data_IF_916934198089
#
_entry.id   IF_916934198089
#
_cell.length_a   1.000
_cell.length_b   1.000
_cell.length_c   1.000
_cell.angle_alpha   90.00
_cell.angle_beta   90.00
_cell.angle_gamma   90.00
#
_symmetry.space_group_name_H-M   'P 1'
#
loop_
_entity.id
_entity.type
_entity.pdbx_description
1 polymer ?
#
# COMPACT_ATOMS: atom_id res chain seq x y z
N UNK A 1 24.46 2.29 -18.60
CA UNK A 1 24.37 1.09 -18.45
C UNK A 1 22.94 0.59 -17.95
N UNK A 2 22.70 -1.07 -18.30
CA UNK A 2 21.31 -1.13 -17.85
C UNK A 2 21.38 -1.48 -16.20
N UNK A 3 20.77 -1.29 -15.25
CA UNK A 3 20.25 -1.57 -13.86
C UNK A 3 19.75 -3.16 -14.02
N UNK A 4 20.90 -3.55 -12.86
CA UNK A 4 20.42 -5.19 -12.47
C UNK A 4 19.72 -5.27 -11.17
N UNK A 5 18.95 -5.94 -11.32
CA UNK A 5 18.23 -6.32 -9.66
C UNK A 5 19.05 -6.91 -8.71
N UNK A 6 20.34 -7.32 -9.16
CA UNK A 6 21.33 -7.85 -7.86
C UNK A 6 22.67 -6.55 -7.64
N UNK A 7 22.07 -5.68 -8.48
CA UNK A 7 22.57 -4.06 -8.12
C UNK A 7 21.69 -2.96 -7.51
N UNK A 8 20.56 -3.29 -6.99
CA UNK A 8 19.84 -2.56 -6.40
C UNK A 8 19.82 -3.24 -4.50
N UNK A 9 20.40 -1.97 -4.19
CA UNK A 9 20.49 -2.18 -2.67
C UNK A 9 19.59 -1.34 -1.96
N UNK A 10 18.44 -0.37 -2.01
CA UNK A 10 17.09 0.01 -1.86
C UNK A 10 16.02 0.47 -2.93
N UNK A 11 14.98 0.80 -2.50
CA UNK A 11 13.78 1.02 -2.74
C UNK A 11 14.33 2.01 -4.32
N UNK A 12 15.01 3.10 -4.37
CA UNK A 12 15.39 4.36 -5.11
C UNK A 12 15.48 3.51 -6.56
N UNK A 13 17.03 2.72 -6.15
CA UNK A 13 17.37 1.63 -7.24
C UNK A 13 16.11 0.75 -7.87
N UNK A 14 15.22 0.06 -6.93
CA UNK A 14 14.44 -0.59 -7.84
C UNK A 14 13.33 -0.07 -8.13
N UNK A 15 12.99 1.75 -7.85
CA UNK A 15 12.39 2.29 -8.58
C UNK A 15 13.05 2.80 -10.17
N UNK A 16 14.18 2.89 -10.30
CA UNK A 16 14.88 3.47 -11.73
C UNK A 16 15.06 2.40 -12.29
N UNK A 17 15.17 0.87 -11.67
CA UNK A 17 15.25 -0.01 -12.70
C UNK A 17 13.64 -0.17 -13.48
N UNK A 18 12.59 -0.13 -12.34
CA UNK A 18 11.06 -0.05 -12.76
C UNK A 18 11.10 1.05 -13.41
N UNK A 19 11.70 2.26 -13.80
CA UNK A 19 11.54 2.87 -14.56
C UNK A 19 12.48 2.70 -16.25
N UNK A 20 13.04 1.84 -16.13
CA UNK A 20 13.97 1.03 -17.18
C UNK A 20 13.02 -0.40 -17.69
N UNK A 21 11.83 -0.57 -17.28
CA UNK A 21 11.08 -1.92 -17.48
C UNK A 21 9.78 -1.78 -18.00
N UNK A 22 9.50 -0.28 -17.55
CA UNK A 22 7.68 0.21 -18.03
C UNK A 22 8.04 1.02 -19.09
N UNK A 23 7.18 1.23 -19.82
CA UNK A 23 6.54 2.21 -21.00
C UNK A 23 6.63 3.56 -19.34
N UNK A 24 6.75 4.11 -20.28
CA UNK A 24 6.66 5.97 -19.73
C UNK A 24 4.99 6.26 -18.90
N UNK A 25 4.10 5.88 -19.64
CA UNK A 25 3.04 6.15 -18.94
C UNK A 25 2.66 5.35 -17.66
N UNK A 26 2.99 3.71 -18.51
CA UNK A 26 2.68 2.97 -16.97
C UNK A 26 3.49 3.08 -15.51
N UNK A 27 4.74 3.58 -15.91
CA UNK A 27 5.70 4.21 -14.84
C UNK A 27 5.14 5.58 -14.32
N UNK A 28 4.86 6.39 -15.09
CA UNK A 28 4.29 7.37 -14.24
C UNK A 28 2.90 7.41 -13.48
N UNK A 29 2.30 6.50 -13.70
CA UNK A 29 0.75 5.88 -12.91
C UNK A 29 0.98 5.42 -11.76
N UNK A 30 2.20 4.68 -12.06
CA UNK A 30 3.12 3.92 -10.18
C UNK A 30 3.27 5.29 -9.81
N UNK A 31 4.15 6.11 -10.27
CA UNK A 31 5.44 6.93 -9.58
C UNK A 31 4.87 8.88 -9.34
N UNK A 32 4.08 8.89 -10.49
CA UNK A 32 2.70 10.06 -9.91
C UNK A 32 2.04 10.24 -8.56
N UNK A 33 2.04 11.38 -8.11
CA UNK A 33 0.86 11.62 -7.40
C UNK A 33 -0.45 13.03 -7.43
N UNK A 34 -1.01 13.29 -6.62
CA UNK A 34 -2.03 14.37 -6.98
C UNK A 34 -1.09 15.75 -7.31
N UNK A 35 -1.76 16.42 -8.25
CA UNK A 35 -1.41 17.88 -8.48
C UNK A 35 0.43 18.11 -7.96
N UNK A 36 0.38 19.14 -7.47
CA UNK A 36 2.05 19.62 -7.24
C UNK A 36 2.84 18.37 -6.41
N UNK A 37 2.41 17.04 -5.87
CA UNK A 37 3.02 16.43 -5.65
C UNK A 37 3.93 16.92 -4.13
N UNK A 38 2.87 17.69 -3.35
CA UNK A 38 3.92 18.07 -2.46
C UNK A 38 3.80 17.38 -1.12
N UNK A 39 2.77 16.55 -0.89
CA UNK A 39 2.28 15.63 -0.02
C UNK A 39 2.73 14.35 -0.29
N UNK A 40 3.45 14.10 -1.74
CA UNK A 40 3.83 12.68 -2.43
C UNK A 40 5.58 13.10 -1.43
N UNK A 41 6.26 14.15 -1.84
CA UNK A 41 7.05 14.31 -1.61
C UNK A 41 7.37 14.49 -0.22
N UNK A 42 6.57 15.19 0.79
CA UNK A 42 6.75 15.23 2.13
C UNK A 42 6.30 13.97 3.01
N UNK A 43 5.40 12.66 1.87
CA UNK A 43 5.51 11.82 3.30
C UNK A 43 6.61 10.92 3.08
N UNK A 44 7.74 10.78 2.56
CA UNK A 44 9.34 10.65 2.81
C UNK A 44 10.11 11.36 3.60
N UNK A 45 10.20 12.43 2.76
CA UNK A 45 10.95 13.97 3.60
C UNK A 45 10.47 14.22 5.34
N UNK A 46 9.27 13.78 5.68
CA UNK A 46 8.97 14.34 7.27
C UNK A 46 9.63 13.17 7.92
N UNK A 47 10.57 11.81 7.74
CA UNK A 47 10.74 11.09 8.20
C UNK A 47 12.70 11.79 8.49
N UNK A 48 13.39 12.81 7.41
CA UNK A 48 13.97 13.72 7.73
C UNK A 48 14.44 14.74 8.90
N UNK A 49 12.96 15.16 9.26
CA UNK A 49 12.72 16.04 10.45
C UNK A 49 12.85 15.09 11.46
N UNK A 50 12.84 13.82 12.02
CA UNK A 50 13.34 12.88 13.03
C UNK A 50 14.63 12.51 12.99
N UNK A 51 15.11 12.48 14.36
CA UNK A 51 16.44 11.66 14.68
C UNK A 51 16.30 10.33 15.30
N UNK A 52 16.91 9.13 15.31
CA UNK A 52 16.96 8.02 15.87
C UNK A 52 18.28 8.52 16.91
N UNK A 53 17.80 8.18 18.53
CA UNK A 53 18.86 8.19 19.79
C UNK A 53 19.39 6.78 20.03
N UNK A 54 20.15 6.41 19.59
CA UNK A 54 20.45 5.12 19.81
C UNK A 54 21.36 4.76 21.23
N UNK A 55 21.27 3.56 21.48
CA UNK A 55 21.68 3.57 23.11
C UNK A 55 22.60 2.43 23.06
N UNK A 56 23.60 2.38 23.78
CA UNK A 56 25.15 1.84 22.85
C UNK A 56 25.58 0.48 24.06
N UNK A 57 26.36 -0.49 24.31
CA UNK A 57 26.53 -1.10 25.34
C UNK A 57 25.31 -2.25 25.94
N UNK A 58 24.25 -2.43 24.93
CA UNK A 58 22.57 -3.12 25.26
C UNK A 58 23.06 -4.97 25.03
N UNK A 59 24.16 -4.79 24.75
CA UNK A 59 24.31 -6.60 24.57
C UNK A 59 23.19 -6.82 23.39
N UNK A 60 23.15 -6.49 22.42
CA UNK A 60 22.11 -6.74 21.25
C UNK A 60 22.78 -8.03 20.24
N UNK A 61 22.59 -9.46 20.78
CA UNK A 61 23.03 -10.26 20.35
C UNK A 61 21.66 -10.73 19.02
N UNK A 62 20.85 -11.25 19.41
CA UNK A 62 19.41 -11.61 18.63
C UNK A 62 18.42 -10.50 18.58
N UNK A 63 17.49 -10.54 17.40
CA UNK A 63 16.41 -9.66 17.07
C UNK A 63 15.15 -10.21 17.12
N UNK A 64 14.05 -9.48 17.46
CA UNK A 64 13.07 -10.49 17.09
C UNK A 64 12.34 -8.73 16.64
N UNK A 65 11.98 -9.10 15.16
CA UNK A 65 11.35 -8.16 14.36
C UNK A 65 9.97 -8.25 14.19
N UNK A 66 9.34 -8.90 14.96
CA UNK A 66 7.95 -9.85 14.95
C UNK A 66 6.96 -8.62 15.64
N UNK A 67 5.69 -8.81 14.75
CA UNK A 67 4.59 -7.80 15.49
C UNK A 67 3.10 -8.34 15.09
N UNK A 68 2.31 -8.01 16.43
CA UNK A 68 1.08 -8.36 16.12
C UNK A 68 0.10 -7.36 15.62
N UNK A 69 -0.52 -7.33 14.57
CA UNK A 69 -1.50 -6.14 14.34
C UNK A 69 -2.83 -6.72 13.89
N UNK A 70 -4.14 -6.47 14.18
CA UNK A 70 -5.38 -6.88 13.95
C UNK A 70 -5.55 -8.41 14.45
N UNK A 71 -4.91 -8.94 15.39
CA UNK A 71 -4.69 -9.92 16.06
C UNK A 71 -3.96 -11.09 14.95
N UNK A 72 -3.23 -10.42 14.17
CA UNK A 72 -2.16 -11.59 13.17
C UNK A 72 -0.80 -11.17 13.21
N UNK A 73 -0.38 -12.35 13.65
CA UNK A 73 1.19 -12.29 13.49
C UNK A 73 2.13 -11.82 12.37
N UNK A 74 2.70 -10.95 12.54
CA UNK A 74 3.66 -10.69 11.42
C UNK A 74 5.40 -11.10 11.18
N UNK A 75 6.20 -11.71 10.81
CA UNK A 75 7.62 -11.95 11.44
C UNK A 75 8.23 -10.32 10.88
N UNK A 76 7.57 -9.05 10.45
CA UNK A 76 8.38 -7.60 10.14
C UNK A 76 7.44 -7.16 10.38
N UNK A 77 7.60 -5.77 11.19
CA UNK A 77 6.92 -4.92 11.27
C UNK A 77 6.14 -4.07 10.02
N UNK A 78 6.65 -4.13 9.02
CA UNK A 78 5.97 -3.68 7.83
C UNK A 78 5.29 -4.78 6.57
N UNK A 79 3.94 -4.26 6.35
CA UNK A 79 3.83 -5.40 4.84
C UNK A 79 3.54 -4.59 3.96
N UNK A 80 3.03 -5.42 2.60
CA UNK A 80 2.10 -4.99 1.44
C UNK A 80 1.29 -4.67 1.46
N UNK A 81 0.95 -2.96 1.44
CA UNK A 81 0.07 -2.03 1.45
C UNK A 81 -1.69 -2.66 -0.37
N UNK A 82 -2.58 -2.52 0.13
CA UNK A 82 -3.32 -2.88 -1.26
C UNK A 82 -2.94 -1.87 -2.25
N UNK A 83 -2.76 -2.23 -3.49
CA UNK A 83 -2.94 -1.36 -4.53
C UNK A 83 -3.10 -2.11 -5.46
N UNK A 84 -3.59 -1.15 -6.76
CA UNK A 84 -4.40 -1.73 -7.83
C UNK A 84 -3.69 -2.58 -8.84
N UNK A 85 -4.26 -2.75 -9.98
CA UNK A 85 -3.85 -3.28 -10.80
C UNK A 85 -2.63 -3.86 -11.28
N UNK A 86 -2.17 -4.67 -10.32
CA UNK A 86 -0.69 -5.74 -10.27
C UNK A 86 0.22 -6.01 -11.46
N UNK A 87 -1.03 -6.46 -12.57
CA UNK A 87 -0.67 -6.86 -13.76
C UNK A 87 -0.63 -6.08 -14.93
N UNK A 88 -0.98 -5.17 -14.63
CA UNK A 88 -0.15 -3.76 -15.59
C UNK A 88 1.06 -3.54 -15.66
N UNK A 89 1.93 -4.03 -14.53
CA UNK A 89 3.53 -3.40 -13.97
C UNK A 89 4.30 -4.92 -14.38
N UNK A 90 3.24 -6.20 -13.93
CA UNK A 90 4.73 -7.33 -13.89
C UNK A 90 3.38 -8.52 -14.52
N UNK A 91 3.86 -9.30 -15.68
CA UNK A 91 2.68 -10.31 -15.57
C UNK A 91 1.97 -11.10 -14.45
N UNK A 92 2.95 -11.73 -13.72
CA UNK A 92 2.33 -12.22 -12.43
C UNK A 92 1.66 -11.69 -11.31
N UNK A 93 1.52 -9.83 -11.26
CA UNK A 93 1.29 -9.23 -10.81
C UNK A 93 1.05 -9.56 -9.16
N UNK A 94 -0.23 -9.50 -8.70
CA UNK A 94 -0.82 -9.71 -7.28
C UNK A 94 -0.02 -10.91 -7.25
N UNK A 95 -0.14 -12.46 -7.82
CA UNK A 95 0.29 -13.13 -7.25
C UNK A 95 2.07 -13.32 -7.17
N UNK A 96 2.45 -12.94 -7.65
CA UNK A 96 4.51 -12.29 -7.32
C UNK A 96 4.39 -12.07 -5.67
N UNK A 97 3.65 -10.77 -5.54
CA UNK A 97 3.43 -9.93 -4.19
C UNK A 97 3.07 -11.26 -2.90
N UNK A 98 2.33 -12.06 -3.32
CA UNK A 98 1.61 -13.14 -2.19
C UNK A 98 2.82 -13.70 -1.98
N UNK A 99 3.22 -14.21 -2.84
CA UNK A 99 4.29 -15.16 -2.58
C UNK A 99 5.83 -15.08 -1.86
N UNK A 100 5.88 -13.36 -2.18
CA UNK A 100 7.37 -12.71 -1.92
C UNK A 100 6.72 -12.58 0.01
N UNK A 101 5.28 -11.80 0.07
CA UNK A 101 4.70 -11.52 1.28
C UNK A 101 4.82 -13.23 2.27
N UNK A 102 4.39 -14.14 2.11
CA UNK A 102 4.37 -15.70 2.52
C UNK A 102 5.76 -15.96 2.99
N UNK A 103 7.05 -15.60 1.82
CA UNK A 103 7.86 -15.94 2.22
C UNK A 103 8.80 -15.30 3.22
N UNK A 104 8.32 -14.04 3.29
CA UNK A 104 9.01 -13.22 4.29
C UNK A 104 7.93 -13.25 5.47
N UNK A 105 7.07 -14.11 5.37
CA UNK A 105 6.65 -14.20 6.69
C UNK A 105 5.30 -13.07 7.22
N UNK A 106 4.80 -11.99 6.29
CA UNK A 106 3.96 -10.47 6.68
C UNK A 106 3.13 -10.89 5.81
N UNK A 107 2.15 -9.59 5.92
CA UNK A 107 0.88 -9.40 5.69
C UNK A 107 0.83 -9.39 4.05
N UNK A 108 -0.48 -9.29 3.09
CA UNK A 108 -0.58 -8.69 2.05
C UNK A 108 -1.71 -8.45 1.91
N UNK A 109 -2.04 -6.56 1.48
CA UNK A 109 -3.40 -6.27 1.67
C UNK A 109 -3.55 -6.16 -0.47
N UNK A 110 -4.53 -7.07 -0.64
CA UNK A 110 -5.43 -6.71 -1.53
C UNK A 110 -6.52 -5.79 -2.03
N UNK A 111 -6.18 -5.43 -3.42
CA UNK A 111 -7.19 -4.14 -3.50
C UNK A 111 -8.53 -5.05 -4.19
N UNK A 112 -9.66 -4.71 -3.79
CA UNK A 112 -10.80 -4.87 -4.84
C UNK A 112 -10.50 -4.29 -6.10
N UNK A 113 -9.48 -3.45 -6.65
CA UNK A 113 -8.93 -2.86 -8.21
C UNK A 113 -8.16 -4.31 -8.39
N UNK A 114 -7.76 -5.28 -7.75
CA UNK A 114 -7.28 -6.44 -8.34
C UNK A 114 -7.03 -6.95 -9.55
N UNK A 115 -6.21 -7.39 -10.03
CA UNK A 115 -6.26 -8.26 -10.98
C UNK A 115 -6.00 -10.07 -11.05
N UNK A 116 -6.15 -10.50 -10.15
CA UNK A 116 -5.91 -11.84 -9.65
C UNK A 116 -7.03 -12.10 -8.39
N UNK A 117 -7.80 -12.99 -8.60
CA UNK A 117 -9.41 -13.21 -7.74
C UNK A 117 -8.66 -13.51 -5.97
N UNK A 118 -9.71 -12.72 -5.27
CA UNK A 118 -9.29 -13.00 -4.06
C UNK A 118 -9.36 -14.45 -3.61
N UNK A 119 -10.02 -15.40 -4.50
CA UNK A 119 -10.25 -16.89 -4.58
C UNK A 119 -8.80 -17.72 -4.13
N UNK A 120 -8.08 -17.25 -5.72
CA UNK A 120 -6.86 -17.68 -6.06
C UNK A 120 -5.72 -17.37 -4.94
N UNK A 121 -5.90 -15.78 -4.98
CA UNK A 121 -4.50 -15.60 -3.26
C UNK A 121 -5.21 -16.05 -2.09
N UNK A 122 -6.47 -16.31 -1.70
CA UNK A 122 -6.98 -17.61 -0.82
C UNK A 122 -6.18 -18.67 -0.30
N UNK A 123 -6.19 -19.29 -1.74
CA UNK A 123 -5.84 -20.47 -2.11
C UNK A 123 -4.44 -20.71 -2.37
N UNK A 124 -3.55 -19.30 -2.49
CA UNK A 124 -2.05 -19.05 -2.62
C UNK A 124 -1.54 -19.28 -1.47
N UNK A 125 -1.75 -18.37 -0.73
CA UNK A 125 -0.82 -18.13 0.36
C UNK A 125 -1.43 -18.29 1.77
N UNK A 126 -0.83 -18.70 3.18
CA UNK A 126 -1.21 -19.35 3.95
C UNK A 126 -0.81 -18.01 5.12
N UNK A 127 0.07 -17.09 5.35
CA UNK A 127 0.33 -15.96 5.20
C UNK A 127 -1.07 -14.76 5.60
N UNK A 128 -1.36 -14.17 6.75
CA UNK A 128 -2.28 -13.10 6.78
C UNK A 128 -2.55 -12.24 5.45
N UNK A 129 -3.35 -11.98 5.06
CA UNK A 129 -4.21 -11.46 4.09
C UNK A 129 -5.47 -10.32 4.38
N UNK A 130 -5.26 -9.48 3.94
CA UNK A 130 -6.07 -8.13 3.84
C UNK A 130 -6.82 -7.58 3.15
N UNK A 131 -7.70 -8.02 2.90
CA UNK A 131 -8.69 -6.96 1.81
C UNK A 131 -9.22 -5.54 1.77
N UNK A 132 -8.82 -5.03 0.92
CA UNK A 132 -8.87 -3.40 0.60
C UNK A 132 -10.25 -3.16 -0.21
N UNK A 133 -11.09 -2.28 0.16
CA UNK A 133 -12.87 -2.23 -0.13
C UNK A 133 -12.37 -0.70 -0.43
N UNK A 134 -13.45 -1.02 -1.85
CA UNK A 134 -14.27 0.64 -2.25
C UNK A 134 -15.78 0.46 -1.77
N UNK A 135 -16.47 1.50 -1.11
CA UNK A 135 -17.48 1.58 -0.65
C UNK A 135 -18.51 1.63 -2.13
N UNK A 136 -19.27 0.95 -2.91
CA UNK A 136 -19.81 1.16 -4.19
C UNK A 136 -21.48 1.52 -3.79
N UNK A 137 -22.14 2.42 -4.69
CA UNK A 137 -23.41 2.21 -4.98
C UNK A 137 -24.51 1.40 -4.64
N UNK A 138 -23.89 0.39 -5.91
CA UNK A 138 -24.32 -0.91 -5.99
C UNK A 138 -23.80 -1.63 -4.13
N UNK A 139 -25.01 -1.70 -3.64
CA UNK A 139 -24.87 -2.39 -2.13
C UNK A 139 -25.04 -3.72 -2.51
N UNK A 140 -25.78 -4.90 -3.62
CA UNK A 140 -25.51 -5.99 -3.81
C UNK A 140 -23.95 -6.20 -3.96
N UNK A 141 -22.93 -5.53 -4.63
CA UNK A 141 -21.40 -5.80 -5.07
C UNK A 141 -20.81 -5.75 -3.83
N UNK A 142 -20.98 -4.49 -3.02
CA UNK A 142 -20.45 -4.51 -1.21
C UNK A 142 -20.84 -5.88 -0.68
N UNK A 143 -21.64 -6.43 -0.81
CA UNK A 143 -22.33 -7.44 -0.24
C UNK A 143 -21.32 -8.47 -0.68
N UNK A 144 -21.31 -8.77 -1.53
CA UNK A 144 -20.67 -10.02 -2.98
C UNK A 144 -19.05 -9.65 -2.35
N UNK A 145 -18.50 -8.89 -2.35
CA UNK A 145 -17.13 -8.79 -2.24
C UNK A 145 -16.65 -9.02 -0.99
N UNK A 146 -17.42 -8.53 -0.09
CA UNK A 146 -17.56 -9.17 1.39
C UNK A 146 -17.43 -10.49 1.54
N UNK A 147 -18.62 -11.54 0.85
CA UNK A 147 -18.74 -12.95 1.10
C UNK A 147 -17.52 -13.51 -0.10
N UNK A 148 -17.19 -13.01 -0.78
CA UNK A 148 -16.34 -13.34 -1.72
C UNK A 148 -14.98 -13.37 -0.59
N UNK A 149 -14.43 -12.30 0.13
CA UNK A 149 -13.11 -12.01 1.04
C UNK A 149 -13.90 -13.09 1.91
N UNK A 150 -14.70 -13.01 2.84
CA UNK A 150 -14.60 -14.04 3.95
C UNK A 150 -14.55 -15.76 3.00
N UNK A 151 -15.18 -16.01 1.61
CA UNK A 151 -14.76 -17.64 1.37
C UNK A 151 -13.92 -17.33 1.11
N UNK A 152 -12.56 -16.89 0.66
CA UNK A 152 -11.32 -16.72 0.35
C UNK A 152 -10.37 -16.95 2.12
N UNK A 153 -10.94 -16.93 3.07
CA UNK A 153 -10.38 -16.46 4.09
C UNK A 153 -8.63 -15.70 3.82
N UNK A 154 -9.59 -14.13 3.92
CA UNK A 154 -9.27 -13.22 4.67
C UNK A 154 -9.54 -12.89 5.78
N UNK A 155 -7.72 -12.26 6.34
CA UNK A 155 -7.86 -12.49 7.40
C UNK A 155 -8.29 -10.98 8.13
N UNK A 156 -8.72 -9.93 7.51
CA UNK A 156 -8.81 -8.58 7.52
C UNK A 156 -9.91 -7.92 6.59
N UNK A 157 -11.02 -6.74 7.04
CA UNK A 157 -11.39 -5.98 5.88
C UNK A 157 -10.64 -4.38 6.04
N UNK A 158 -10.21 -4.00 5.02
CA UNK A 158 -10.00 -2.21 4.97
C UNK A 158 -10.90 -2.08 4.22
N UNK A 159 -11.80 -0.95 4.41
CA UNK A 159 -12.49 0.35 3.94
C UNK A 159 -11.39 1.44 3.90
N UNK A 160 -11.67 2.25 2.25
CA UNK A 160 -10.59 3.12 1.67
C UNK A 160 -11.94 3.71 1.87
N UNK A 161 -11.23 5.03 3.31
CA UNK A 161 -12.28 6.45 3.16
C UNK A 161 -11.85 7.64 2.29
N UNK A 162 -10.60 7.54 2.16
CA UNK A 162 -9.92 8.81 1.60
C UNK A 162 -10.16 8.92 0.00
N UNK A 163 -10.98 7.90 -0.57
CA UNK A 163 -11.05 8.41 -2.23
C UNK A 163 -12.95 8.37 -2.40
N UNK A 164 -13.67 9.02 -1.77
CA UNK A 164 -14.56 9.11 -2.43
C UNK A 164 -14.94 9.71 -3.80
N UNK A 165 -13.77 10.68 -4.33
CA UNK A 165 -13.34 11.26 -6.16
C UNK A 165 -12.11 10.62 -6.66
N UNK A 166 -11.66 11.17 -7.26
CA UNK A 166 -10.35 10.56 -8.04
C UNK A 166 -9.07 11.84 -7.66
N UNK A 167 -8.45 11.69 -7.08
CA UNK A 167 -7.11 12.97 -7.05
C UNK A 167 -6.74 13.04 -8.60
N UNK A 168 -6.44 14.63 -8.94
CA UNK A 168 -6.34 15.19 -10.38
C UNK A 168 -4.43 14.79 -10.11
N UNK A 169 -4.51 13.38 -11.47
CA UNK A 169 -3.02 12.74 -11.81
C UNK A 169 -2.43 13.70 -13.04
N UNK A 170 -1.93 14.90 -12.62
CA UNK A 170 -1.43 15.53 -13.92
C UNK A 170 -0.45 14.67 -14.46
N UNK A 171 0.58 13.84 -13.98
CA UNK A 171 1.30 13.12 -14.69
C UNK A 171 0.63 11.88 -15.99
N UNK A 172 -0.83 11.91 -15.53
CA UNK A 172 -1.44 10.54 -16.48
C UNK A 172 -2.39 11.33 -17.60
N UNK A 173 -2.90 12.37 -17.40
CA UNK A 173 -2.75 13.24 -18.42
C UNK A 173 -2.03 13.94 -19.22
N UNK A 174 -0.84 14.49 -18.60
CA UNK A 174 0.40 14.65 -19.80
C UNK A 174 0.76 13.44 -20.63
N UNK A 175 0.86 12.21 -19.67
CA UNK A 175 1.12 10.71 -20.50
C UNK A 175 -0.13 10.20 -21.81
N UNK A 176 -1.49 10.97 -21.43
CA UNK A 176 -2.55 10.88 -21.92
C UNK A 176 -2.70 9.12 -21.73
N UNK A 177 -2.25 8.64 -20.30
CA UNK A 177 -3.41 6.96 -19.56
C UNK A 177 -3.96 7.85 -18.89
N UNK A 178 -5.17 8.33 -19.71
CA UNK A 178 -6.58 8.67 -19.50
C UNK A 178 -7.93 7.69 -19.34
N UNK A 179 -8.86 7.89 -19.32
CA UNK A 179 -10.08 7.27 -19.70
C UNK A 179 -10.90 7.69 -20.25
N UNK A 180 -11.40 7.92 -21.73
CA UNK A 180 -10.64 6.55 -23.00
C UNK A 180 -9.01 7.21 -22.77
N UNK A 181 -8.12 6.03 -22.98
CA UNK A 181 -6.62 6.17 -22.99
C UNK A 181 -6.56 7.15 -24.85
N UNK A 182 -5.81 8.79 -24.57
CA UNK A 182 -5.53 9.67 -25.14
C UNK A 182 -4.03 9.70 -25.59
N UNK A 183 -3.20 8.61 -25.86
CA UNK A 183 -1.96 8.55 -25.73
C UNK A 183 -1.18 9.80 -26.82
N UNK A 184 -0.03 9.98 -26.13
CA UNK A 184 0.67 10.94 -27.06
C UNK A 184 1.80 10.21 -27.95
N UNK A 185 2.14 10.46 -28.94
CA UNK A 185 3.16 10.59 -29.99
C UNK A 185 4.25 9.25 -29.00
N UNK A 186 4.63 10.12 -27.87
CA UNK A 186 5.66 10.34 -27.08
C UNK A 186 5.40 8.96 -26.22
N UNK A 187 4.20 8.83 -25.69
CA UNK A 187 3.89 7.39 -24.80
C UNK A 187 3.50 6.45 -25.80
N UNK A 188 3.27 6.34 -26.95
CA UNK A 188 3.32 5.20 -28.49
C UNK A 188 4.60 4.98 -28.47
N UNK A 189 5.55 5.33 -28.88
CA UNK A 189 6.90 5.10 -28.60
C UNK A 189 7.71 4.29 -27.54
N UNK A 190 7.23 4.94 -26.46
CA UNK A 190 7.82 4.23 -24.93
C UNK A 190 7.02 3.02 -24.88
N UNK A 191 6.08 2.82 -25.57
CA UNK A 191 5.82 1.04 -25.50
C UNK A 191 6.35 0.19 -26.50
N UNK A 192 6.31 1.29 -27.97
CA UNK A 192 7.02 0.37 -28.66
C UNK A 192 8.91 -0.09 -28.59
N UNK A 193 9.83 0.53 -27.54
CA UNK A 193 10.40 0.23 -27.05
C UNK A 193 10.73 -0.43 -25.97
N UNK A 194 9.52 -0.87 -25.15
CA UNK A 194 9.73 -1.79 -24.01
C UNK A 194 8.58 -3.04 -24.60
N UNK A 195 9.41 -3.83 -25.87
CA UNK A 195 8.77 -4.90 -26.27
C UNK A 195 8.57 -6.22 -25.49
N UNK A 196 9.53 -6.82 -23.57
CA UNK A 196 9.37 -7.36 -22.94
C UNK A 196 7.55 -6.67 -22.45
N UNK A 197 7.51 -5.61 -22.09
CA UNK A 197 6.35 -5.32 -21.28
C UNK A 197 5.29 -5.57 -22.49
N UNK A 198 4.81 -5.40 -23.71
CA UNK A 198 4.25 -5.41 -24.82
C UNK A 198 3.80 -6.86 -25.00
N UNK A 199 4.76 -7.70 -24.86
CA UNK A 199 5.05 -8.93 -25.19
C UNK A 199 4.29 -9.53 -23.98
N UNK A 200 4.18 -9.46 -23.14
CA UNK A 200 3.44 -10.03 -21.85
C UNK A 200 1.74 -9.17 -21.64
N UNK A 201 1.85 -8.23 -21.93
CA UNK A 201 0.54 -7.37 -21.73
C UNK A 201 -0.43 -8.01 -22.90
N UNK A 202 -0.01 -8.89 -24.25
CA UNK A 202 -0.97 -8.52 -25.41
C UNK A 202 -1.05 -10.56 -25.45
N UNK A 203 0.12 -11.04 -25.10
CA UNK A 203 0.22 -12.08 -25.56
C UNK A 203 0.00 -13.15 -24.05
N UNK A 204 -0.18 -12.74 -23.31
CA UNK A 204 -0.46 -13.02 -21.14
C UNK A 204 -1.59 -13.26 -21.47
N UNK A 205 -1.79 -13.68 -20.17
CA UNK A 205 -3.15 -14.01 -19.52
C UNK A 205 -3.93 -12.46 -19.71
N UNK A 206 -5.83 -12.68 -19.91
CA UNK A 206 -6.29 -10.78 -20.68
C UNK A 206 -6.13 -10.47 -18.98
N UNK A 207 -5.91 -8.90 -19.43
CA UNK A 207 -5.93 -7.97 -18.38
C UNK A 207 -7.51 -8.23 -17.82
N UNK A 208 -7.77 -8.04 -16.75
CA UNK A 208 -9.33 -7.76 -15.94
C UNK A 208 -9.22 -7.11 -14.60
N UNK A 209 -10.17 -6.77 -13.91
CA UNK A 209 -10.48 -6.04 -12.80
C UNK A 209 -11.12 -7.59 -12.07
N UNK A 210 -10.35 -8.66 -11.21
CA UNK A 210 -11.04 -10.08 -11.56
C UNK A 210 -12.19 -10.21 -10.54
N UNK A 211 -12.00 -8.81 -9.51
CA UNK A 211 -13.86 -9.28 -8.94
C UNK A 211 -14.83 -8.46 -9.10
N UNK A 212 -14.63 -7.33 -10.28
CA UNK A 212 -15.90 -6.29 -11.01
C UNK A 212 -15.88 -7.00 -11.99
N UNK A 213 -15.20 -7.89 -12.50
CA UNK A 213 -15.89 -8.39 -14.19
C UNK A 213 -17.49 -9.03 -14.41
N UNK A 214 -17.60 -9.41 -13.21
CA UNK A 214 -19.60 -9.97 -13.29
C UNK A 214 -20.26 -8.92 -13.47
N UNK A 215 -20.36 -7.09 -12.89
CA UNK A 215 -20.61 -6.47 -12.61
C UNK A 215 -20.27 -5.12 -13.47
N UNK A 216 -19.43 -5.28 -14.58
CA UNK A 216 -19.13 -4.36 -15.66
C UNK A 216 -20.01 -5.04 -16.54
N UNK A 217 -20.46 -4.15 -17.74
CA UNK A 217 -21.39 -4.74 -18.78
C UNK A 217 -20.37 -5.61 -19.32
N UNK A 218 -20.33 -6.70 -20.15
CA UNK A 218 -19.60 -7.28 -21.18
C UNK A 218 -19.58 -6.49 -22.43
N UNK A 219 -18.68 -5.77 -22.29
CA UNK A 219 -18.26 -5.22 -24.00
C UNK A 219 -17.58 -4.39 -23.76
N UNK A 220 -17.52 -3.20 -22.68
CA UNK A 220 -16.44 -2.75 -22.02
C UNK A 220 -14.79 -3.34 -22.08
N UNK A 221 -14.49 -2.82 -23.41
CA UNK A 221 -13.18 -3.09 -23.31
C UNK A 221 -12.04 -2.34 -22.12
N UNK A 222 -11.27 -3.10 -21.50
CA UNK A 222 -10.63 -2.79 -20.51
C UNK A 222 -10.45 -1.75 -19.96
N UNK A 223 -10.63 -0.02 -20.41
CA UNK A 223 -10.98 1.02 -20.38
C UNK A 223 -12.54 1.31 -19.83
N UNK A 224 -12.81 0.52 -18.50
CA UNK A 224 -13.49 1.36 -17.32
C UNK A 224 -12.25 2.06 -17.12
N UNK A 225 -12.05 3.62 -17.70
CA UNK A 225 -11.49 3.87 -16.68
C UNK A 225 -11.26 3.79 -15.10
N UNK A 226 -10.47 3.98 -14.55
CA UNK A 226 -9.81 4.05 -13.12
C UNK A 226 -10.76 5.48 -12.94
N UNK A 227 -11.22 6.71 -13.68
CA UNK A 227 -11.61 7.80 -13.45
C UNK A 227 -13.09 7.49 -13.93
N UNK A 228 -13.43 6.16 -14.75
CA UNK A 228 -15.28 6.26 -14.70
C UNK A 228 -15.44 5.35 -13.72
N UNK A 229 -14.62 4.38 -13.30
CA UNK A 229 -14.77 3.44 -12.05
C UNK A 229 -15.10 4.57 -10.76
N UNK A 230 -14.19 5.42 -10.45
CA UNK A 230 -14.36 6.28 -9.52
C UNK A 230 -15.43 7.47 -9.17
N UNK A 231 -15.59 7.54 -10.80
CA UNK A 231 -17.09 8.62 -10.72
C UNK A 231 -18.39 8.23 -10.57
N UNK A 232 -18.26 6.96 -11.18
CA UNK A 232 -19.55 5.99 -11.20
C UNK A 232 -20.10 5.31 -10.60
N UNK A 233 -18.87 4.24 -10.15
CA UNK A 233 -19.35 3.59 -9.03
C UNK A 233 -19.24 3.79 -7.77
N UNK A 234 -18.34 4.11 -6.91
CA UNK A 234 -18.44 4.83 -5.93
C UNK A 234 -19.27 5.64 -5.33
N UNK A 235 -19.56 4.90 -4.14
CA UNK A 235 -20.86 5.96 -3.43
C UNK A 235 -20.04 7.00 -2.32
N UNK A 236 -19.90 8.61 -3.05
CA UNK A 236 -19.93 9.42 -2.83
C UNK A 236 -20.36 10.43 -1.31
N UNK A 237 -21.58 9.51 -1.04
CA UNK A 237 -22.23 10.24 0.34
C UNK A 237 -22.19 9.15 1.22
N UNK A 238 -21.07 8.06 1.30
CA UNK A 238 -20.46 7.17 2.48
C UNK A 238 -20.56 7.50 3.43
N UNK A 239 -21.00 7.63 4.66
CA UNK A 239 -21.03 7.84 6.12
C UNK A 239 -20.23 6.76 7.20
N UNK A 240 -20.27 7.05 7.83
CA UNK A 240 -19.75 6.56 9.52
C UNK A 240 -20.84 5.42 9.49
N UNK A 241 -22.42 5.88 9.70
CA UNK A 241 -23.10 4.56 9.46
C UNK A 241 -22.68 3.33 8.42
N UNK A 242 -22.41 3.80 6.79
CA UNK A 242 -22.49 3.11 6.24
C UNK A 242 -20.97 2.08 6.58
N UNK A 243 -19.70 2.96 7.03
CA UNK A 243 -19.04 2.08 7.84
C UNK A 243 -19.11 1.08 8.52
N UNK A 244 -20.08 1.43 9.79
CA UNK A 244 -20.16 0.54 11.07
C UNK A 244 -21.63 -0.71 10.38
N UNK A 245 -22.28 -0.03 9.52
CA UNK A 245 -23.09 -1.04 9.13
C UNK A 245 -21.99 -2.14 7.91
N UNK A 246 -21.13 -2.46 7.20
CA UNK A 246 -20.14 -3.01 6.73
C UNK A 246 -19.38 -3.52 7.81
N UNK A 247 -18.79 -2.90 9.14
CA UNK A 247 -17.85 -4.14 10.20
C UNK A 247 -19.09 -4.78 10.46
N UNK A 248 -20.63 -4.84 10.71
CA UNK A 248 -21.54 -5.60 11.20
C UNK A 248 -21.55 -6.79 10.39
N UNK A 249 -21.47 -6.67 8.83
CA UNK A 249 -21.34 -8.29 7.82
C UNK A 249 -19.88 -8.79 7.87
N UNK A 250 -18.89 -8.13 8.62
CA UNK A 250 -17.88 -8.83 8.92
C UNK A 250 -16.94 -9.27 9.44
N UNK A 251 -16.76 -10.78 10.22
CA UNK A 251 -16.59 -11.54 11.28
C UNK A 251 -15.15 -11.43 11.59
N UNK A 252 -14.55 -10.39 11.21
CA UNK A 252 -13.18 -10.56 11.81
C UNK A 252 -12.42 -9.12 11.94
N UNK A 253 -11.33 -8.52 11.96
CA UNK A 253 -11.12 -7.28 12.25
C UNK A 253 -11.17 -6.27 10.67
N UNK A 254 -11.70 -5.32 11.03
CA UNK A 254 -12.13 -4.22 10.55
C UNK A 254 -11.32 -3.01 10.63
N UNK A 255 -10.49 -2.57 9.65
CA UNK A 255 -9.59 -1.63 9.54
C UNK A 255 -10.63 -0.22 8.84
N UNK A 256 -10.18 0.99 8.69
CA UNK A 256 -10.32 2.17 8.12
C UNK A 256 -9.00 2.51 7.77
N UNK A 257 -9.02 2.51 6.38
CA UNK A 257 -7.72 2.94 5.51
C UNK A 257 -7.93 5.28 4.71
N UNK A 258 -7.22 5.42 5.44
CA UNK A 258 -7.28 7.19 4.88
C UNK A 258 -7.60 8.05 6.31
N UNK A 259 -7.27 7.32 7.19
CA UNK A 259 -7.92 8.16 8.61
C UNK A 259 -6.08 9.34 8.75
N UNK A 260 -6.58 10.51 8.72
CA UNK A 260 -5.65 11.34 9.08
C UNK A 260 -5.40 12.44 9.76
N UNK A 261 -7.13 12.06 10.74
CA UNK A 261 -7.37 13.01 11.65
C UNK A 261 -7.26 12.57 13.27
N UNK A 262 -6.79 12.96 14.26
CA UNK A 262 -7.66 12.50 15.59
C UNK A 262 -9.29 12.46 15.54
N UNK A 263 -10.20 13.40 15.41
CA UNK A 263 -11.41 13.15 15.13
C UNK A 263 -12.05 12.34 14.42
N UNK A 264 -11.12 11.90 13.10
CA UNK A 264 -11.50 10.87 12.70
C UNK A 264 -11.41 9.43 13.06
N UNK A 265 -10.20 9.90 13.86
CA UNK A 265 -9.63 8.12 14.44
C UNK A 265 -10.43 7.81 16.21
N UNK A 266 -11.15 9.03 16.83
CA UNK A 266 -12.02 8.80 17.68
C UNK A 266 -13.08 8.04 16.94
N UNK A 267 -13.53 8.39 15.87
CA UNK A 267 -14.94 7.87 15.52
C UNK A 267 -14.65 6.95 14.77
N UNK A 268 -13.98 6.04 14.86
CA UNK A 268 -13.12 4.58 14.43
C UNK A 268 -13.12 3.81 15.34
N UNK A 269 -12.69 4.18 16.41
CA UNK A 269 -13.21 3.76 17.78
C UNK A 269 -14.48 3.57 18.40
N UNK A 270 -15.48 4.77 18.20
CA UNK A 270 -16.71 5.11 18.18
C UNK A 270 -17.13 3.60 17.55
N UNK A 271 -17.14 3.67 16.45
CA UNK A 271 -17.53 2.19 15.65
C UNK A 271 -17.16 1.15 15.74
N UNK A 272 -16.17 1.10 16.47
CA UNK A 272 -16.31 -0.20 16.94
C UNK A 272 -14.62 -0.88 16.01
N UNK A 273 -14.08 0.14 15.28
CA UNK A 273 -13.13 -0.22 14.23
C UNK A 273 -12.03 -1.39 14.90
N UNK A 274 -11.04 -2.23 14.47
CA UNK A 274 -9.89 -2.98 15.32
C UNK A 274 -9.16 -2.27 14.88
N UNK A 275 -8.70 -1.68 13.92
CA UNK A 275 -7.19 -0.61 13.16
C UNK A 275 -7.79 0.52 12.53
N UNK A 276 -6.79 1.55 12.64
CA UNK A 276 -6.53 2.64 11.12
C UNK A 276 -5.36 2.44 10.76
N UNK A 277 -5.54 2.90 9.41
CA UNK A 277 -4.61 3.06 8.70
C UNK A 277 -4.38 4.30 8.50
N UNK A 278 -3.33 5.44 8.95
CA UNK A 278 -2.73 6.77 8.81
C UNK A 278 -2.34 6.61 7.37
N UNK A 279 -3.24 7.39 6.46
CA UNK A 279 -2.76 7.22 4.87
C UNK A 279 -3.43 8.45 4.23
N UNK A 280 -2.51 9.05 3.27
CA UNK A 280 -3.39 10.16 2.32
C UNK A 280 -2.99 9.49 1.04
N UNK A 281 -2.68 8.08 0.55
CA UNK A 281 -3.17 7.40 -0.05
C UNK A 281 -2.07 7.97 -0.70
N UNK A 282 -0.81 7.69 -0.22
CA UNK A 282 0.43 8.08 -1.22
C UNK A 282 0.66 9.23 -1.89
N UNK A 283 0.19 10.14 -1.49
CA UNK A 283 -0.21 11.48 -2.17
C UNK A 283 -0.91 11.65 -3.44
N UNK A 284 -1.60 10.62 -3.21
CA UNK A 284 -2.39 10.53 -4.56
C UNK A 284 -4.26 11.25 -4.98
N UNK A 285 -4.09 11.49 -3.74
CA UNK A 285 -5.96 12.12 -3.41
C UNK A 285 -5.55 13.40 -3.21
N UNK A 286 -5.61 14.35 -2.02
CA UNK A 286 -5.67 16.13 -1.30
C UNK A 286 -4.24 15.94 -1.17
N UNK A 287 -3.58 16.93 -2.29
CA UNK A 287 -2.36 17.43 -2.18
C UNK A 287 -2.13 18.63 -1.48
N UNK A 288 -1.47 18.99 -1.01
CA UNK A 288 -1.17 19.85 0.45
C UNK A 288 -2.07 18.94 1.87
N UNK A 289 -2.11 17.91 1.46
CA UNK A 289 -2.14 17.26 2.85
C UNK A 289 -1.09 16.85 4.08
N UNK A 290 -1.08 17.20 5.25
CA UNK A 290 0.03 16.52 6.27
C UNK A 290 0.47 15.08 5.38
N UNK A 291 1.98 14.33 6.07
CA UNK A 291 1.84 13.55 6.11
C UNK A 291 1.82 12.26 6.56
N UNK A 292 1.64 10.81 6.95
CA UNK A 292 1.07 10.14 8.22
C UNK A 292 2.08 10.10 9.03
N UNK A 293 3.59 10.11 8.50
CA UNK A 293 4.80 10.72 9.63
C UNK A 293 4.34 11.70 10.63
N UNK A 294 3.86 12.65 9.98
CA UNK A 294 3.87 14.14 10.67
C UNK A 294 2.28 13.91 11.51
N UNK A 295 1.41 13.07 11.68
CA UNK A 295 -0.01 12.91 12.82
C UNK A 295 0.12 11.89 12.90
N UNK A 296 1.46 10.67 13.35
CA UNK A 296 0.99 9.32 13.64
C UNK A 296 1.17 9.60 15.48
N UNK A 297 2.14 10.52 15.78
CA UNK A 297 2.17 11.10 17.22
C UNK A 297 0.75 11.36 17.90
N UNK A 298 0.35 12.43 17.62
CA UNK A 298 -0.86 12.92 18.03
C UNK A 298 -1.86 12.05 17.50
N UNK A 299 -2.32 11.21 16.71
CA UNK A 299 -3.10 10.27 16.38
C UNK A 299 -3.13 8.81 17.06
N UNK A 300 -1.62 8.40 17.61
CA UNK A 300 -1.77 7.03 18.47
C UNK A 300 -1.54 7.57 20.14
N UNK A 301 -1.33 8.57 20.12
CA UNK A 301 -1.57 9.40 21.77
C UNK A 301 -3.12 9.12 22.09
N UNK A 302 -3.65 9.56 21.02
CA UNK A 302 -5.56 9.61 21.12
C UNK A 302 -6.44 8.14 21.46
N UNK A 303 -5.89 7.01 20.95
CA UNK A 303 -6.31 6.16 20.00
C UNK A 303 -5.88 4.74 20.28
N UNK A 304 -4.54 5.07 19.70
CA UNK A 304 -3.48 3.86 20.21
C UNK A 304 -3.57 3.00 21.29
N UNK A 305 -4.18 3.39 22.38
CA UNK A 305 -4.53 2.06 23.29
C UNK A 305 -5.76 1.35 23.33
N UNK A 306 -6.67 1.39 22.40
CA UNK A 306 -7.94 1.28 21.94
C UNK A 306 -7.99 0.28 20.35
N UNK A 307 -6.89 1.07 20.02
CA UNK A 307 -7.05 0.31 18.54
C UNK A 307 -5.78 0.12 17.57
N UNK A 308 -5.73 -0.58 16.62
CA UNK A 308 -4.08 -1.09 15.92
C UNK A 308 -4.52 0.36 15.40
N UNK A 309 -2.81 1.12 15.65
CA UNK A 309 -2.37 2.20 14.27
C UNK A 309 -1.44 1.64 13.74
N UNK A 310 -1.43 1.99 12.14
CA UNK A 310 -0.56 1.89 11.36
C UNK A 310 -0.43 2.95 10.53
N UNK A 311 0.57 2.79 10.04
CA UNK A 311 1.15 3.84 9.17
C UNK A 311 1.73 3.02 7.81
N UNK A 312 1.14 4.38 6.93
CA UNK A 312 0.56 3.74 5.30
C UNK A 312 1.14 4.79 4.45
N UNK A 313 2.15 5.00 4.08
CA UNK A 313 2.64 5.62 3.06
C UNK A 313 4.17 6.04 3.42
N UNK A 314 5.26 6.67 2.15
CA UNK A 314 6.54 7.24 2.65
C UNK A 314 7.64 6.34 3.11
N UNK A 315 7.16 4.52 3.38
CA UNK A 315 8.51 3.88 3.75
C UNK A 315 9.23 3.88 2.37
N UNK A 316 10.45 3.86 2.97
CA UNK A 316 11.88 3.70 1.49
C UNK A 316 12.71 2.54 2.18
N UNK A 317 12.80 3.10 3.75
CA UNK A 317 14.13 2.35 4.44
C UNK A 317 13.73 1.98 5.65
N UNK A 318 14.44 1.11 5.99
CA UNK A 318 14.59 0.48 7.73
C UNK A 318 13.96 1.33 8.95
N UNK A 319 15.47 2.60 8.42
CA UNK A 319 14.87 3.63 10.02
C UNK A 319 13.80 4.36 10.08
N UNK A 320 13.19 4.42 8.82
CA UNK A 320 11.79 4.58 8.65
C UNK A 320 10.63 3.88 9.41
N UNK A 321 11.13 2.55 9.44
CA UNK A 321 10.04 1.83 10.10
C UNK A 321 9.73 1.99 11.18
N UNK A 322 11.33 2.05 12.05
CA UNK A 322 11.84 2.34 13.14
C UNK A 322 11.28 3.31 13.69
N UNK A 323 11.26 4.57 12.90
CA UNK A 323 10.84 5.95 13.74
C UNK A 323 8.99 6.00 13.65
N UNK A 324 8.59 5.34 12.39
CA UNK A 324 7.21 5.37 12.63
C UNK A 324 6.73 4.15 13.99
N UNK A 325 7.25 3.24 14.32
CA UNK A 325 7.15 2.55 15.61
C UNK A 325 7.67 3.19 16.69
N UNK A 326 8.37 4.04 16.49
CA UNK A 326 9.02 4.85 18.20
C UNK A 326 8.00 5.88 17.99
N UNK A 327 7.18 6.59 16.47
CA UNK A 327 6.13 7.47 17.00
C UNK A 327 4.99 6.85 17.26
N UNK A 328 4.63 5.36 17.58
CA UNK A 328 3.31 5.07 18.05
C UNK A 328 2.68 3.95 16.93
N UNK A 329 3.15 3.89 15.86
CA UNK A 329 2.93 3.12 15.13
C UNK A 329 2.79 1.27 15.42
N UNK A 330 1.82 0.50 15.48
CA UNK A 330 1.68 -1.06 15.47
C UNK A 330 2.86 -1.50 14.41
N UNK A 331 2.54 -1.04 13.23
CA UNK A 331 2.72 -1.51 12.04
C UNK A 331 2.70 -0.56 11.17
N UNK A 332 3.92 -0.65 10.09
CA UNK A 332 3.73 0.07 8.86
C UNK A 332 3.23 -0.80 7.60
N UNK A 333 3.07 -0.24 6.59
CA UNK A 333 2.68 -0.70 4.92
C UNK A 333 3.33 0.50 3.95
N UNK A 334 3.39 -0.20 2.93
CA UNK A 334 4.31 0.49 2.25
C UNK A 334 3.83 -0.04 0.42
N UNK A 335 3.12 0.76 -0.48
CA UNK A 335 2.49 -0.41 -1.58
C UNK A 335 3.79 0.41 -2.87
N UNK A 336 4.14 1.57 -2.88
CA UNK A 336 5.09 1.62 -3.90
C UNK A 336 7.00 1.27 -3.94
N UNK A 337 6.53 0.44 -2.27
CA UNK A 337 8.30 0.12 -1.91
C UNK A 337 8.14 -0.98 -2.71
N UNK A 338 7.29 -1.91 -2.98
CA UNK A 338 7.21 -3.48 -3.41
C UNK A 338 6.88 -3.26 -5.20
N UNK A 339 5.73 -1.92 -5.60
CA UNK A 339 5.34 -1.98 -6.89
C UNK A 339 6.89 -1.69 -7.60
N UNK A 340 7.48 -0.16 -7.43
CA UNK A 340 8.39 -0.46 -8.06
C UNK A 340 9.30 -1.73 -8.27
N UNK A 341 9.75 -2.87 -7.21
CA UNK A 341 10.02 -3.47 -7.30
C UNK A 341 9.66 -4.87 -8.19
N UNK A 342 8.37 -5.08 -7.41
CA UNK A 342 6.85 -5.91 -9.19
C UNK A 342 7.76 -5.42 -10.09
N UNK A 343 7.72 -4.33 -10.49
CA UNK A 343 7.80 -3.89 -12.23
C UNK A 343 9.24 -4.01 -12.42
N UNK A 344 10.08 -3.91 -11.77
CA UNK A 344 11.49 -4.64 -11.66
C UNK A 344 11.61 -5.54 -12.19
N UNK A 345 11.08 -6.81 -11.43
CA UNK A 345 11.58 -8.06 -11.58
C UNK A 345 10.82 -9.10 -10.89
N UNK A 346 9.36 -8.92 -10.94
CA UNK A 346 8.13 -9.80 -10.62
C UNK A 346 8.36 -10.13 -8.78
N UNK A 347 7.83 -11.16 -8.62
CA UNK A 347 8.53 -11.96 -7.42
C UNK A 347 10.10 -12.02 -6.90
N UNK A 348 11.24 -11.99 -7.48
CA UNK A 348 12.46 -11.94 -7.17
C UNK A 348 12.50 -10.15 -6.56
N UNK A 349 12.03 -9.30 -7.62
CA UNK A 349 11.87 -8.08 -7.48
C UNK A 349 11.29 -7.44 -5.90
N UNK A 350 10.19 -8.34 -5.39
CA UNK A 350 9.47 -8.10 -4.41
C UNK A 350 10.36 -8.72 -3.15
N UNK A 351 10.32 -10.16 -3.40
CA UNK A 351 11.74 -10.74 -2.39
C UNK A 351 12.53 -9.63 -2.03
N UNK A 352 13.61 -9.05 -3.06
CA UNK A 352 14.40 -7.86 -2.79
C UNK A 352 14.32 -6.77 -2.03
N UNK A 353 13.00 -6.21 -2.36
CA UNK A 353 12.76 -5.11 -1.72
C UNK A 353 12.41 -5.54 0.31
N UNK A 354 11.72 -6.67 -0.17
CA UNK A 354 11.30 -7.20 1.85
C UNK A 354 12.63 -7.47 2.28
N UNK A 355 13.63 -8.22 1.52
CA UNK A 355 14.75 -8.11 2.26
C UNK A 355 15.60 -7.15 2.75
N UNK A 356 15.92 -6.39 1.70
CA UNK A 356 16.62 -5.50 1.94
C UNK A 356 15.80 -4.52 3.09
N UNK A 357 14.93 -4.12 3.42
CA UNK A 357 13.67 -3.47 4.46
C UNK A 357 14.36 -4.51 5.63
N UNK A 358 14.21 -6.11 5.45
CA UNK A 358 14.30 -6.52 6.90
C UNK A 358 15.59 -6.28 7.09
N UNK A 359 16.66 -6.36 6.48
CA UNK A 359 18.22 -6.57 6.73
C UNK A 359 18.61 -4.83 7.02
N UNK A 360 17.79 -3.68 6.83
CA UNK A 360 18.19 -2.43 7.35
C UNK A 360 17.39 -2.39 8.78
N UNK A 361 16.41 -2.93 8.84
CA UNK A 361 15.33 -2.98 10.40
C UNK A 361 16.56 -4.00 11.29
N UNK A 362 16.91 -4.84 11.23
CA UNK A 362 17.68 -5.88 11.84
C UNK A 362 19.27 -5.12 12.10
N UNK A 363 19.74 -4.51 11.13
CA UNK A 363 21.17 -3.81 11.44
C UNK A 363 20.72 -2.51 12.33
N UNK A 364 19.41 -1.99 11.96
CA UNK A 364 19.29 -0.72 12.94
C UNK A 364 18.82 -0.80 14.20
N UNK A 365 18.16 -1.94 14.44
CA UNK A 365 18.00 -2.69 15.93
C UNK A 365 18.72 -2.51 16.74
N UNK A 366 20.11 -3.15 15.80
CA UNK A 366 21.38 -3.26 16.58
C UNK A 366 22.17 -2.37 16.87
N UNK A 367 21.92 -1.70 16.01
CA UNK A 367 22.25 -0.02 16.35
C UNK A 367 22.16 1.06 17.34
N UNK A 368 21.02 0.76 17.29
CA UNK A 368 19.37 1.80 18.42
C UNK A 368 19.90 0.90 19.93
N UNK A 369 20.38 -0.39 20.31
CA UNK A 369 20.18 -1.05 21.23
C UNK A 369 19.17 -2.08 21.21
N UNK A 370 18.14 -2.33 20.99
CA UNK A 370 17.12 -3.39 21.00
C UNK A 370 17.21 -4.58 20.48
N UNK A 371 16.33 -5.47 21.00
CA UNK A 371 16.16 -6.98 20.71
C UNK A 371 14.84 -6.97 20.41
N UNK A 372 14.17 -6.10 20.53
CA UNK A 372 13.02 -6.13 20.24
C UNK A 372 12.36 -5.28 19.54
N UNK A 373 10.94 -5.60 18.97
CA UNK A 373 10.08 -4.30 18.31
C UNK A 373 9.34 -3.47 19.40
N UNK A 374 8.98 -3.98 20.22
CA UNK A 374 8.39 -3.52 21.60
C UNK A 374 9.37 -2.48 22.32
N UNK A 375 10.40 -2.54 22.70
CA UNK A 375 11.48 -2.00 23.15
C UNK A 375 11.74 -0.47 22.72
N UNK A 376 10.95 -0.35 21.17
CA UNK A 376 11.00 0.58 20.47
C UNK A 376 9.91 1.59 20.95
N UNK A 377 10.07 3.07 21.41
CA UNK A 377 9.58 4.09 21.83
C UNK A 377 10.02 5.58 21.55
N UNK A 378 8.89 6.35 22.35
CA UNK A 378 9.09 8.26 21.87
C UNK A 378 10.21 8.88 22.25
N UNK A 379 11.24 8.00 23.51
CA UNK A 379 12.44 8.45 23.99
C UNK A 379 13.56 8.50 22.77
N UNK A 380 13.60 7.62 21.59
CA UNK A 380 14.48 6.92 20.97
C UNK A 380 14.51 8.26 19.63
N UNK A 381 13.25 9.26 19.80
CA UNK A 381 13.11 9.89 18.56
C UNK A 381 13.50 11.49 19.13
N UNK A 382 13.94 12.37 18.04
CA UNK A 382 14.55 13.67 18.28
C UNK A 382 13.82 14.30 16.95
N UNK A 383 12.96 15.41 17.06
CA UNK A 383 12.48 15.84 16.53
C UNK A 383 13.17 17.60 16.24
N UNK A 384 13.58 17.41 14.92
CA UNK A 384 14.54 18.87 14.69
C UNK A 384 13.54 19.80 14.97
N UNK A 385 14.07 20.81 15.44
CA UNK A 385 13.25 22.47 15.60
C UNK A 385 13.45 22.77 14.38
N UNK A 386 12.50 23.13 13.66
CA UNK A 386 13.00 23.96 12.73
C UNK A 386 13.08 26.07 12.63
#
# INVERSE_FOLDING_TARGET
MFRQLQNCHNVDDLRLLAKQRLPGPIFHYIDGAADDEITYRRNTSAFEDCDLVPNVLAGVEKIDMSVSVMGQKLDLPIFCSPTALQRLFHHDGERAVAKAAEKFGTMFGVSALGTVTLKEIGDMISTPKLFQFYFHKDRGLNDAMVERAQAANFNALALTVDTITGGNRERDLYTGFTSPPKLTLKSLLSFAIHPGWALNYFFGEAFELAELKDFVQQGSNVSISIGDYFANMLDQSMSWSDAEALKAKWDGPFCLKGIMSVADAKKAVDIGADAIMISNHGGRQLDGSRSPFDQISEISDAVGDKIDVILDGGIRRGTHVLKAIAAGAKACSGGRMYLYSLAAAGQPGVEKALGNLKAEIQRDMKLLGVTSISQIDRSMLRFRTR
#
